data_IF_347445443822
#
_entry.id   IF_347445443822
#
_cell.length_a   1.000
_cell.length_b   1.000
_cell.length_c   1.000
_cell.angle_alpha   90.00
_cell.angle_beta   90.00
_cell.angle_gamma   90.00
#
_symmetry.space_group_name_H-M   'P 1'
#
loop_
_entity.id
_entity.type
_entity.pdbx_description
1 polymer ?
#
# COMPACT_ATOMS: atom_id res chain seq x y z
N UNK A 1 -17.66 -1.76 -10.17
CA UNK A 1 -16.80 -1.25 -9.25
C UNK A 1 -15.51 -1.72 -9.14
N UNK A 2 -14.47 -0.72 -9.19
CA UNK A 2 -13.13 -0.56 -9.25
C UNK A 2 -12.47 -1.05 -7.58
N UNK A 3 -11.70 -1.65 -7.55
CA UNK A 3 -10.96 -1.99 -6.63
C UNK A 3 -9.93 -1.91 -6.61
N UNK A 4 -9.46 -1.09 -5.98
CA UNK A 4 -7.72 -0.79 -6.21
C UNK A 4 -6.84 -1.33 -4.64
N UNK A 5 -6.21 -1.47 -4.61
CA UNK A 5 -4.93 -1.93 -3.18
C UNK A 5 -3.59 -1.13 -3.09
N UNK A 6 -3.06 -0.65 -2.11
CA UNK A 6 -2.12 -0.10 -1.88
C UNK A 6 -1.28 -0.84 -1.06
N UNK A 7 0.18 -1.24 -0.98
CA UNK A 7 0.51 -1.80 0.34
C UNK A 7 1.78 -1.14 1.03
N UNK A 8 1.40 -0.42 2.04
CA UNK A 8 2.95 -0.10 2.81
C UNK A 8 2.99 -0.77 4.20
N UNK A 9 3.81 0.00 5.08
CA UNK A 9 3.73 0.11 6.69
C UNK A 9 2.67 1.23 7.23
N UNK A 10 2.04 1.95 6.59
CA UNK A 10 1.52 3.44 6.92
C UNK A 10 2.29 3.58 8.36
N UNK A 11 3.21 3.77 8.91
CA UNK A 11 4.06 4.06 10.16
C UNK A 11 3.96 5.71 10.00
N UNK A 12 3.62 6.21 11.55
CA UNK A 12 3.86 7.77 11.78
C UNK A 12 2.59 8.38 10.72
N UNK A 13 1.81 7.92 10.06
CA UNK A 13 0.77 8.58 9.13
C UNK A 13 0.75 10.24 9.42
N UNK A 14 0.80 10.86 8.24
CA UNK A 14 1.09 12.06 8.20
C UNK A 14 0.68 12.81 6.76
N UNK A 15 0.50 14.02 6.64
CA UNK A 15 -0.59 14.40 5.80
C UNK A 15 -0.20 14.35 3.97
N UNK A 16 1.17 13.78 3.95
CA UNK A 16 2.23 13.29 2.90
C UNK A 16 1.21 11.56 2.60
N UNK A 17 0.87 11.01 3.88
CA UNK A 17 0.44 9.59 3.97
C UNK A 17 -1.10 9.93 3.29
N UNK A 18 -1.77 10.82 4.13
CA UNK A 18 -2.99 11.24 3.36
C UNK A 18 -3.18 11.66 1.85
N UNK A 19 -2.68 12.47 1.04
CA UNK A 19 -2.28 13.24 0.00
C UNK A 19 -2.33 11.46 -0.73
N UNK A 20 -1.77 10.61 -0.35
CA UNK A 20 -1.48 9.73 -1.39
C UNK A 20 -2.58 8.91 -1.50
N UNK A 21 -3.08 8.57 0.23
CA UNK A 21 -4.12 8.03 -0.15
C UNK A 21 -5.57 8.39 -0.88
N UNK A 22 -5.82 9.88 -0.54
CA UNK A 22 -6.22 10.57 -1.48
C UNK A 22 -5.91 10.37 -3.34
N UNK A 23 -5.06 10.70 -3.48
CA UNK A 23 -5.04 9.93 -4.48
C UNK A 23 -4.93 8.89 -5.60
N UNK A 24 -4.99 7.82 -4.29
CA UNK A 24 -5.74 6.80 -4.56
C UNK A 24 -6.64 5.96 -4.98
N UNK A 25 -7.56 6.85 -4.33
CA UNK A 25 -8.81 7.12 -4.07
C UNK A 25 -9.70 7.17 -5.32
N UNK A 26 -9.08 7.91 -5.75
CA UNK A 26 -9.45 8.97 -7.27
C UNK A 26 -9.38 7.56 -8.71
N UNK A 27 -8.76 6.55 -8.19
CA UNK A 27 -8.25 5.09 -9.06
C UNK A 27 -9.55 4.65 -8.97
N UNK A 28 -10.41 4.64 -7.91
CA UNK A 28 -10.91 3.54 -7.37
C UNK A 28 -11.89 3.47 -6.89
N UNK A 29 -12.94 2.45 -6.31
CA UNK A 29 -14.22 2.83 -5.65
C UNK A 29 -14.01 2.14 -4.23
N UNK A 30 -13.32 1.55 -4.57
CA UNK A 30 -13.13 0.96 -2.87
C UNK A 30 -11.22 0.54 -2.69
N UNK A 31 -11.27 0.89 -1.63
CA UNK A 31 -9.48 1.23 -1.75
C UNK A 31 -8.97 0.38 -0.66
N UNK A 32 -8.44 -0.86 -0.30
CA UNK A 32 -8.17 -1.88 0.18
C UNK A 32 -6.36 -1.70 0.48
N UNK A 33 -6.48 -1.22 1.11
CA UNK A 33 -4.80 -0.78 2.41
C UNK A 33 -4.01 -2.09 2.59
N UNK A 34 -3.01 -2.85 2.24
CA UNK A 34 -2.61 -4.03 2.78
C UNK A 34 -1.31 -3.32 3.73
N UNK A 35 -1.61 -3.96 4.84
CA UNK A 35 -0.79 -3.00 5.97
C UNK A 35 0.14 -4.32 6.23
N UNK A 36 1.41 -3.72 6.27
CA UNK A 36 2.84 -4.91 6.86
C UNK A 36 3.00 -4.98 8.25
N UNK A 37 2.85 -5.69 8.72
CA UNK A 37 3.19 -6.25 10.18
C UNK A 37 4.71 -5.33 10.15
N UNK A 38 6.01 -6.13 9.85
CA UNK A 38 6.79 -5.57 10.10
C UNK A 38 8.16 -6.65 8.81
N UNK A 39 8.59 -5.10 8.16
CA UNK A 39 9.69 -5.53 6.71
C UNK A 39 10.90 -5.91 7.17
N UNK A 40 10.86 -5.83 8.45
CA UNK A 40 12.14 -6.20 8.86
C UNK A 40 12.25 -7.81 9.00
N UNK A 41 11.03 -8.21 9.45
CA UNK A 41 10.92 -9.89 9.47
C UNK A 41 11.72 -10.89 8.09
N UNK A 42 11.14 -10.16 7.04
CA UNK A 42 11.45 -10.82 5.34
C UNK A 42 12.34 -9.95 4.75
N UNK A 43 12.84 -8.70 5.16
CA UNK A 43 14.18 -8.12 4.74
C UNK A 43 14.71 -7.53 5.76
N UNK A 44 16.04 -7.57 6.26
CA UNK A 44 16.31 -7.70 7.46
C UNK A 44 16.79 -6.31 7.34
N UNK A 45 17.09 -5.60 5.85
CA UNK A 45 17.63 -4.09 5.48
C UNK A 45 16.79 -3.17 5.84
N UNK A 46 15.84 -3.29 6.56
CA UNK A 46 14.73 -2.49 6.18
C UNK A 46 14.32 -2.68 8.27
N UNK A 47 13.39 -1.50 8.02
CA UNK A 47 13.79 -0.91 9.97
C UNK A 47 12.45 -1.75 10.35
N UNK A 48 12.27 -2.00 11.69
CA UNK A 48 10.94 -2.57 12.11
C UNK A 48 10.16 -0.90 12.38
N UNK A 49 9.16 -1.04 12.32
CA UNK A 49 7.97 0.27 12.10
C UNK A 49 7.70 1.11 13.74
N UNK A 50 7.88 2.52 13.72
CA UNK A 50 8.07 2.94 15.08
C UNK A 50 6.75 2.57 15.88
N UNK A 51 5.74 2.52 15.39
CA UNK A 51 4.35 2.42 16.19
C UNK A 51 3.60 0.95 16.00
N UNK A 52 3.20 0.19 16.63
CA UNK A 52 2.52 -1.31 16.79
C UNK A 52 1.64 -1.20 15.37
N UNK A 53 1.56 -2.62 15.28
CA UNK A 53 0.35 -2.64 14.27
C UNK A 53 -0.88 -2.25 15.04
N UNK A 54 -1.24 -1.79 16.27
CA UNK A 54 -2.56 -1.80 16.38
C UNK A 54 -3.05 -0.13 16.28
N UNK A 55 -1.31 0.38 16.49
CA UNK A 55 -1.90 2.27 16.60
C UNK A 55 -1.85 2.41 15.42
N UNK A 56 -0.95 1.28 14.17
CA UNK A 56 -1.01 1.96 13.05
C UNK A 56 -2.48 1.44 12.22
N UNK A 57 -3.37 0.36 12.56
CA UNK A 57 -4.11 0.14 12.34
C UNK A 57 -5.08 1.18 12.45
N UNK A 58 -5.22 1.41 13.97
CA UNK A 58 -6.52 2.35 14.57
C UNK A 58 -6.60 3.79 13.60
N UNK A 59 -4.98 4.44 13.11
CA UNK A 59 -5.22 5.62 12.59
C UNK A 59 -5.58 5.33 10.96
N UNK A 60 -4.95 4.41 10.34
CA UNK A 60 -5.52 4.22 8.72
C UNK A 60 -7.25 3.80 9.08
N UNK A 61 -7.61 3.33 9.93
CA UNK A 61 -8.61 3.08 10.10
C UNK A 61 -9.90 4.68 9.92
N UNK A 62 -9.04 5.77 10.53
CA UNK A 62 -9.93 6.61 10.60
C UNK A 62 -9.63 7.61 9.31
N UNK A 63 -8.73 7.12 8.52
CA UNK A 63 -8.70 7.68 7.11
C UNK A 63 -10.30 7.43 5.79
N UNK A 64 -10.59 8.75 5.85
CA UNK A 64 -11.43 9.02 5.00
C UNK A 64 -11.66 7.70 3.70
N UNK A 65 -10.74 7.95 3.53
CA UNK A 65 -10.30 7.34 1.63
C UNK A 65 -10.10 5.84 1.84
N UNK A 66 -10.09 5.14 2.99
CA UNK A 66 -9.42 4.05 3.34
C UNK A 66 -11.11 2.98 3.19
N UNK A 67 -11.60 1.99 2.33
CA UNK A 67 -12.48 1.22 2.86
C UNK A 67 -12.64 0.10 3.69
N UNK A 68 -11.28 -0.62 3.34
CA UNK A 68 -10.36 -2.09 3.90
C UNK A 68 -8.99 -2.24 4.12
N UNK A 69 -8.67 -2.72 5.43
CA UNK A 69 -7.69 -2.89 5.18
C UNK A 69 -7.18 -4.21 6.20
N UNK A 70 -5.82 -5.02 5.38
CA UNK A 70 -5.72 -6.09 5.44
C UNK A 70 -4.15 -6.00 5.74
N UNK A 71 -3.86 -6.88 7.05
CA UNK A 71 -2.49 -6.90 7.41
C UNK A 71 -1.70 -8.04 6.84
N UNK A 72 -0.94 -7.72 6.31
CA UNK A 72 0.75 -8.72 5.88
C UNK A 72 1.75 -9.04 6.83
N UNK A 73 2.69 -10.05 6.48
CA UNK A 73 3.24 -10.32 7.54
C UNK A 73 4.70 -10.00 6.04
N UNK A 74 4.74 -10.94 5.09
CA UNK A 74 5.78 -10.94 3.96
C UNK A 74 5.44 -10.68 2.52
N UNK A 75 6.34 -10.36 1.66
CA UNK A 75 6.30 -10.53 0.44
C UNK A 75 5.85 -11.25 -0.14
N UNK A 76 5.57 -12.44 0.15
CA UNK A 76 4.68 -13.83 -0.47
C UNK A 76 3.18 -13.51 0.27
N UNK A 77 3.47 -12.93 1.82
CA UNK A 77 1.67 -13.02 2.07
C UNK A 77 1.23 -12.04 1.28
N UNK A 78 2.06 -10.72 0.43
CA UNK A 78 1.19 -10.03 -0.25
C UNK A 78 1.18 -10.42 -1.21
N UNK A 79 1.69 -11.13 -2.54
CA UNK A 79 1.37 -11.93 -3.49
C UNK A 79 -0.45 -12.53 -3.43
N UNK A 80 -0.16 -13.13 -2.33
CA UNK A 80 -1.22 -14.24 -1.97
C UNK A 80 -2.72 -13.03 -1.83
N UNK A 81 -2.85 -12.28 -1.21
CA UNK A 81 -3.36 -11.06 -1.25
C UNK A 81 -4.00 -10.82 -3.20
N UNK A 82 -2.94 -10.24 -3.87
CA UNK A 82 -2.66 -10.11 -4.93
C UNK A 82 -3.57 -11.10 -6.00
N UNK A 83 -3.07 -12.67 -5.41
CA UNK A 83 -3.92 -13.65 -5.82
C UNK A 83 -5.40 -13.94 -5.31
N UNK A 84 -5.71 -13.58 -4.28
CA UNK A 84 -6.87 -13.93 -3.73
C UNK A 84 -8.07 -12.90 -4.04
N UNK A 85 -7.77 -11.40 -3.98
CA UNK A 85 -8.65 -10.53 -4.41
C UNK A 85 -8.84 -10.02 -5.37
N UNK A 86 -9.66 -9.97 -6.20
CA UNK A 86 -10.45 -9.01 -6.86
C UNK A 86 -10.28 -7.98 -7.29
N UNK A 87 -8.82 -7.44 -7.86
CA UNK A 87 -8.71 -6.38 -7.92
C UNK A 87 -8.40 -5.51 -9.14
N UNK A 88 -8.60 -4.33 -9.34
CA UNK A 88 -8.72 -3.96 -11.13
C UNK A 88 -7.38 -3.33 -11.09
N UNK A 89 -7.17 -2.35 -9.99
CA UNK A 89 -5.85 -1.65 -9.63
C UNK A 89 -4.93 -1.63 -9.00
N UNK A 90 -3.41 -1.61 -9.01
CA UNK A 90 -2.82 -1.43 -7.59
C UNK A 90 -1.90 -0.33 -7.74
N UNK A 91 -2.24 0.51 -6.35
CA UNK A 91 -1.68 1.92 -6.17
C UNK A 91 -0.52 1.58 -5.81
N UNK A 92 0.79 2.10 -6.58
CA UNK A 92 2.51 1.97 -6.17
C UNK A 92 3.26 3.74 -6.38
N UNK A 93 4.00 3.95 -5.40
CA UNK A 93 4.75 4.77 -5.44
C UNK A 93 5.25 5.14 -7.22
N UNK A 94 5.55 6.44 -7.56
CA UNK A 94 6.31 6.59 -8.66
C UNK A 94 7.87 6.57 -8.72
N UNK A 95 8.23 6.30 -7.75
CA UNK A 95 9.41 5.51 -7.57
C UNK A 95 9.84 4.73 -8.33
N UNK A 96 8.84 3.64 -8.50
CA UNK A 96 8.94 2.14 -8.40
C UNK A 96 8.25 2.19 -9.89
N UNK A 97 8.07 3.09 -10.95
CA UNK A 97 7.66 2.99 -12.24
C UNK A 97 8.50 1.95 -13.00
N UNK A 98 9.77 2.40 -12.88
CA UNK A 98 11.13 1.76 -13.51
C UNK A 98 12.03 0.68 -12.60
N UNK A 99 11.44 0.81 -11.68
CA UNK A 99 12.00 -0.50 -10.45
C UNK A 99 11.91 -1.94 -10.59
N UNK A 100 11.95 -2.78 -9.52
CA UNK A 100 11.47 -4.39 -9.02
C UNK A 100 10.71 -3.62 -8.43
N UNK A 101 9.59 -4.38 -8.27
CA UNK A 101 8.83 -4.25 -6.44
C UNK A 101 7.78 -5.76 -6.41
N UNK A 102 7.44 -5.91 -5.26
CA UNK A 102 6.60 -7.08 -5.39
C UNK A 102 5.27 -7.38 -6.04
N UNK A 103 5.19 -8.58 -6.60
CA UNK A 103 4.09 -8.56 -7.40
C UNK A 103 4.08 -8.15 -8.50
N UNK A 104 4.76 -6.95 -9.53
CA UNK A 104 4.84 -6.77 -10.30
C UNK A 104 4.32 -8.36 -11.29
N UNK A 105 4.66 -9.17 -11.43
CA UNK A 105 5.12 -10.09 -12.33
C UNK A 105 3.42 -10.87 -11.97
N UNK A 106 2.99 -11.19 -10.84
CA UNK A 106 1.44 -11.34 -10.54
C UNK A 106 0.37 -10.35 -10.95
N UNK A 107 0.69 -9.40 -10.97
CA UNK A 107 -0.38 -8.28 -11.84
C UNK A 107 -0.47 -8.13 -13.15
N UNK A 108 0.78 -8.63 -13.44
CA UNK A 108 0.48 -8.63 -15.33
C UNK A 108 -0.06 -9.66 -15.76
N UNK A 109 0.41 -10.91 -14.53
CA UNK A 109 -0.51 -12.10 -15.42
C UNK A 109 -1.96 -12.32 -15.22
N UNK A 110 -2.78 -11.45 -13.91
CA UNK A 110 -4.08 -11.38 -13.58
C UNK A 110 -4.51 -10.14 -13.73
N UNK A 111 -3.98 -9.42 -15.05
CA UNK A 111 -4.90 -7.96 -15.56
C UNK A 111 -5.13 -6.92 -14.48
N UNK A 112 -4.50 -6.96 -13.43
CA UNK A 112 -4.45 -5.81 -12.58
C UNK A 112 -3.54 -4.38 -13.22
N UNK A 113 -4.72 -3.85 -13.43
CA UNK A 113 -3.29 -2.38 -13.68
C UNK A 113 -2.47 -1.63 -12.24
N UNK A 114 -1.65 -0.49 -13.36
CA UNK A 114 -0.61 -0.53 -12.22
C UNK A 114 -0.82 1.53 -12.47
N UNK A 115 -0.90 1.70 -11.46
CA UNK A 115 -1.46 3.42 -11.25
C UNK A 115 0.04 3.87 -10.67
N UNK A 116 0.68 5.02 -10.78
CA UNK A 116 2.03 5.37 -9.75
C UNK A 116 1.61 6.58 -9.51
N UNK A 117 1.61 6.82 -8.00
CA UNK A 117 1.72 7.82 -7.02
C UNK A 117 2.14 8.31 -7.50
N UNK A 118 2.24 10.16 -7.19
CA UNK A 118 3.02 10.99 -7.33
C UNK A 118 3.58 10.89 -6.16
N UNK A 119 4.60 11.78 -5.69
CA UNK A 119 5.04 12.08 -4.88
C UNK A 119 4.93 13.87 -4.33
N UNK A 120 4.26 14.21 -3.18
CA UNK A 120 4.39 15.15 -3.24
C UNK A 120 5.23 15.99 -2.00
N UNK A 121 6.47 16.63 -2.31
CA UNK A 121 7.47 16.90 -1.66
C UNK A 121 7.11 17.51 -0.54
N UNK A 122 6.20 19.04 -0.63
CA UNK A 122 5.81 19.77 0.55
C UNK A 122 5.40 19.05 1.81
N UNK A 123 4.94 17.58 1.67
CA UNK A 123 4.28 16.89 2.93
C UNK A 123 5.66 16.27 3.44
N UNK A 124 6.45 15.58 2.53
CA UNK A 124 7.92 14.74 3.03
C UNK A 124 8.72 15.41 4.04
N UNK A 125 8.68 14.34 5.33
CA UNK A 125 9.85 14.48 6.36
C UNK A 125 11.17 14.44 5.84
N UNK A 126 12.16 14.76 5.17
CA UNK A 126 13.41 14.04 4.92
C UNK A 126 14.55 14.92 6.01
#
# INVERSE_FOLDING_TARGET
>A
MVVGLTASTFDLLHAGHIAMLREAKTQCDYLICALQVDPSVDRSEKNKPVQSLVERYTQLQAVKYVDEIVPYQTEDDLIDILKMYQLDVRIIGEEYKHGKFTGRATCASRGIELYYNKRDHRFSTS
#
